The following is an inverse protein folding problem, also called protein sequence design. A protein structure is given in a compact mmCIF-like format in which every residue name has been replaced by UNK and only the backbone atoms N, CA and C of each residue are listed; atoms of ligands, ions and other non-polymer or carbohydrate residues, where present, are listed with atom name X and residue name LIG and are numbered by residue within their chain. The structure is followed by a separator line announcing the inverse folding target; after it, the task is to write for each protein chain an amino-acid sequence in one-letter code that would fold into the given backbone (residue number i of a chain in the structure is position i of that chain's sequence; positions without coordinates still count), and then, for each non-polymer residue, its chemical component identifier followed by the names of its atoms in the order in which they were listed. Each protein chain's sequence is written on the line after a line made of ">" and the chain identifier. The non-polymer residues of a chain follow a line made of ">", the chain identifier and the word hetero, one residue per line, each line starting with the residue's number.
data_IF_922973483472
#
_entry.id   IF_922973483472
#
_cell.length_a   1.000
_cell.length_b   1.000
_cell.length_c   1.000
_cell.angle_alpha   90.00
_cell.angle_beta   90.00
_cell.angle_gamma   90.00
#
_symmetry.space_group_name_H-M   'P 1'
#
loop_
_entity.id
_entity.type
_entity.pdbx_description
1 polymer ?
#
# COMPACT_ATOMS: atom_id res chain seq x y z
N UNK A 1 -12.64 -6.47 -41.76
CA UNK A 1 -11.90 -6.40 -40.48
C UNK A 1 -10.93 -4.81 -41.10
N UNK A 2 -11.23 -4.02 -40.89
CA UNK A 2 -10.27 -2.61 -41.28
C UNK A 2 -9.67 -2.26 -40.20
N UNK A 3 -7.99 -2.57 -40.29
CA UNK A 3 -7.14 -2.49 -39.74
C UNK A 3 -6.58 -0.85 -39.66
N UNK A 4 -6.79 -0.52 -38.79
CA UNK A 4 -6.69 1.29 -38.61
C UNK A 4 -4.36 0.87 -38.00
N UNK A 5 -3.61 2.04 -38.47
CA UNK A 5 -2.67 1.88 -38.04
C UNK A 5 -2.68 2.69 -37.12
N UNK A 6 -2.18 2.36 -35.88
CA UNK A 6 -1.72 3.26 -34.12
C UNK A 6 -0.05 3.73 -34.71
N UNK A 7 -0.18 4.90 -35.08
CA UNK A 7 0.97 5.92 -34.99
C UNK A 7 1.88 5.59 -33.74
N UNK A 8 3.25 5.23 -33.55
CA UNK A 8 4.15 5.16 -32.78
C UNK A 8 5.12 6.24 -32.53
N UNK A 9 4.38 7.38 -31.65
CA UNK A 9 6.00 8.46 -31.53
C UNK A 9 7.25 7.87 -30.85
N UNK A 10 8.37 7.53 -31.39
CA UNK A 10 9.47 7.56 -31.15
C UNK A 10 10.57 8.72 -30.24
N UNK A 11 10.25 9.00 -28.88
CA UNK A 11 11.47 10.12 -28.48
C UNK A 11 12.60 9.05 -28.37
N UNK A 12 13.85 9.72 -28.96
CA UNK A 12 15.07 9.48 -28.56
C UNK A 12 15.82 9.97 -27.55
N UNK A 13 16.00 9.08 -26.83
CA UNK A 13 16.86 9.37 -25.38
C UNK A 13 17.96 9.37 -25.64
N UNK A 14 19.21 10.84 -25.56
CA UNK A 14 20.28 10.76 -25.85
C UNK A 14 20.95 10.00 -25.02
N UNK A 15 21.96 8.69 -25.36
CA UNK A 15 23.30 8.42 -24.92
C UNK A 15 23.79 9.69 -23.98
N UNK A 16 24.05 9.91 -22.85
CA UNK A 16 25.32 10.52 -21.92
C UNK A 16 26.00 9.24 -21.31
N UNK A 17 27.63 9.53 -22.08
CA UNK A 17 27.93 8.00 -21.70
C UNK A 17 28.34 7.76 -19.96
N UNK A 18 28.38 6.67 -19.71
CA UNK A 18 28.93 6.07 -18.49
C UNK A 18 30.34 5.35 -19.00
N UNK A 19 31.43 5.31 -18.06
CA UNK A 19 32.78 5.18 -18.37
C UNK A 19 32.63 3.22 -18.18
N UNK A 20 33.05 2.58 -18.57
CA UNK A 20 33.46 0.79 -18.27
C UNK A 20 34.43 1.04 -17.23
N UNK A 21 33.66 0.42 -16.20
CA UNK A 21 34.25 -0.17 -15.32
C UNK A 21 33.31 -0.56 -14.28
N UNK A 22 32.82 -2.19 -14.31
CA UNK A 22 31.79 -2.88 -13.64
C UNK A 22 31.14 -3.91 -13.60
N UNK A 23 31.52 -5.12 -13.84
CA UNK A 23 30.50 -6.41 -13.36
C UNK A 23 29.12 -6.25 -14.30
N UNK A 24 29.27 -7.42 -15.02
CA UNK A 24 27.56 -7.72 -15.97
C UNK A 24 26.46 -8.05 -15.21
N UNK A 25 25.64 -7.14 -15.06
CA UNK A 25 23.92 -7.61 -14.80
C UNK A 25 23.49 -8.66 -15.86
N UNK A 26 22.90 -9.77 -15.71
CA UNK A 26 22.21 -10.43 -16.57
C UNK A 26 20.89 -9.91 -17.47
N UNK A 27 21.05 -9.74 -18.77
CA UNK A 27 20.02 -9.32 -19.39
C UNK A 27 18.47 -10.25 -19.37
N UNK A 28 17.98 -10.36 -18.45
CA UNK A 28 16.70 -10.72 -18.21
C UNK A 28 15.24 -11.24 -17.11
N UNK A 29 15.84 -9.90 -16.80
CA UNK A 29 14.73 -9.14 -15.19
C UNK A 29 14.06 -7.72 -15.75
N UNK A 30 13.34 -7.28 -16.83
CA UNK A 30 12.98 -6.25 -16.98
C UNK A 30 11.51 -6.53 -17.89
N UNK A 31 10.85 -7.94 -17.20
CA UNK A 31 9.27 -7.99 -17.79
C UNK A 31 8.78 -6.40 -17.34
N UNK A 32 8.70 -5.38 -17.99
CA UNK A 32 7.89 -4.58 -17.37
C UNK A 32 6.67 -4.90 -17.97
N UNK A 33 5.64 -4.90 -16.81
CA UNK A 33 4.12 -4.91 -16.87
C UNK A 33 3.49 -4.03 -17.48
N UNK A 34 3.35 -4.10 -18.92
CA UNK A 34 1.97 -3.17 -19.65
C UNK A 34 0.99 -2.86 -18.56
N UNK A 35 0.76 -1.74 -18.42
CA UNK A 35 -0.97 -0.98 -17.68
C UNK A 35 -1.69 -0.98 -18.66
N UNK A 36 -2.11 -1.42 -19.28
CA UNK A 36 -3.04 -0.59 -20.60
C UNK A 36 -3.34 0.75 -20.06
N UNK A 37 -3.32 1.25 -21.10
CA UNK A 37 -3.85 3.05 -21.13
C UNK A 37 -5.08 2.96 -21.42
N UNK A 38 -5.93 2.03 -21.01
CA UNK A 38 -7.61 2.45 -21.30
C UNK A 38 -8.41 2.11 -19.88
N UNK A 39 -7.09 2.41 -18.72
CA UNK A 39 -8.11 2.83 -17.56
C UNK A 39 -8.30 4.16 -17.68
N UNK A 40 -7.41 5.24 -18.47
CA UNK A 40 -7.69 6.63 -18.07
C UNK A 40 -9.12 7.27 -19.23
N UNK A 41 -9.54 6.40 -20.07
CA UNK A 41 -10.81 6.64 -20.78
C UNK A 41 -11.80 6.79 -20.52
N UNK A 42 -11.85 5.72 -19.61
CA UNK A 42 -13.08 5.65 -18.42
C UNK A 42 -13.70 6.88 -17.31
N UNK A 43 -12.28 7.36 -16.95
CA UNK A 43 -12.18 8.44 -16.05
C UNK A 43 -12.71 9.53 -16.55
N UNK A 44 -12.90 9.86 -17.79
CA UNK A 44 -13.72 10.87 -18.86
C UNK A 44 -14.65 10.64 -18.88
N UNK A 45 -15.18 9.01 -19.03
CA UNK A 45 -16.88 9.21 -19.64
C UNK A 45 -17.62 9.09 -18.49
N UNK A 46 -16.99 8.83 -17.31
CA UNK A 46 -17.59 9.12 -15.81
C UNK A 46 -18.21 10.35 -15.50
N UNK A 47 -16.89 11.21 -15.68
CA UNK A 47 -17.24 12.74 -15.55
C UNK A 47 -18.42 13.18 -16.10
N UNK A 48 -18.23 12.71 -17.66
CA UNK A 48 -19.47 12.89 -18.54
C UNK A 48 -20.94 12.83 -18.19
N UNK A 49 -20.60 11.92 -17.32
CA UNK A 49 -22.05 11.04 -17.03
C UNK A 49 -22.81 12.46 -15.81
N UNK A 50 -21.74 12.45 -14.83
CA UNK A 50 -21.97 13.22 -13.53
C UNK A 50 -22.18 14.72 -13.96
N UNK A 51 -21.65 15.60 -15.11
CA UNK A 51 -21.82 16.50 -15.75
C UNK A 51 -23.23 16.41 -16.00
N UNK A 52 -23.95 15.99 -16.87
CA UNK A 52 -25.53 16.28 -17.35
C UNK A 52 -26.44 15.88 -16.19
N UNK A 53 -25.97 15.05 -15.05
CA UNK A 53 -26.82 15.66 -14.14
C UNK A 53 -27.21 16.82 -13.25
N UNK A 54 -27.11 18.11 -13.76
CA UNK A 54 -27.42 19.30 -13.40
C UNK A 54 -28.76 19.56 -13.50
N UNK A 55 -29.42 19.22 -12.09
CA UNK A 55 -31.48 19.42 -12.11
C UNK A 55 -31.42 20.66 -11.27
N UNK A 56 -31.90 21.53 -12.56
CA UNK A 56 -32.18 23.15 -12.20
C UNK A 56 -33.45 23.12 -10.99
N UNK A 57 -33.04 24.01 -10.09
CA UNK A 57 -33.96 24.55 -9.05
C UNK A 57 -35.16 25.09 -9.86
N UNK A 58 -36.17 24.60 -9.49
CA UNK A 58 -37.32 25.93 -10.24
C UNK A 58 -38.32 26.96 -8.60
N UNK A 59 -38.26 27.71 -9.22
CA UNK A 59 -38.83 29.06 -8.34
C UNK A 59 -39.81 28.47 -7.06
N UNK A 60 -39.90 29.44 -5.68
CA UNK A 60 -40.53 30.19 -5.43
C UNK A 60 -42.22 29.99 -4.86
N UNK A 61 -42.51 30.17 -3.34
CA UNK A 61 -42.39 31.33 -3.15
C UNK A 61 -42.21 31.71 -1.68
N UNK A 62 -41.84 32.61 -1.08
CA UNK A 62 -42.13 33.47 0.28
C UNK A 62 -42.87 32.65 1.82
N UNK A 63 -42.66 32.85 2.82
CA UNK A 63 -42.94 33.07 3.74
C UNK A 63 -41.89 34.35 4.70
N UNK A 64 -41.98 35.36 5.53
CA UNK A 64 -40.89 36.16 6.08
C UNK A 64 -41.31 35.59 7.62
N UNK A 65 -39.72 35.70 8.70
CA UNK A 65 -39.95 36.41 9.96
C UNK A 65 -38.83 36.38 10.50
N UNK A 66 -37.84 37.35 10.45
CA UNK A 66 -37.53 38.13 11.31
C UNK A 66 -36.25 37.57 12.14
N UNK A 67 -35.06 38.48 11.98
CA UNK A 67 -34.44 38.99 12.81
C UNK A 67 -33.58 38.15 14.04
N UNK A 68 -31.99 38.30 14.15
CA UNK A 68 -31.32 38.95 14.86
C UNK A 68 -29.62 38.76 14.54
N UNK A 69 -29.08 40.04 14.21
CA UNK A 69 -27.86 40.22 13.50
C UNK A 69 -27.38 39.87 14.93
N UNK A 70 -25.96 39.67 15.02
CA UNK A 70 -24.58 40.25 15.19
C UNK A 70 -23.59 39.95 14.55
N UNK A 71 -22.92 40.70 13.26
CA UNK A 71 -22.34 40.25 12.58
C UNK A 71 -20.68 41.05 13.12
N UNK A 72 -20.18 40.51 13.28
CA UNK A 72 -18.19 41.11 13.35
C UNK A 72 -17.78 40.64 12.10
N UNK A 73 -18.05 41.17 10.98
CA UNK A 73 -17.21 41.22 9.78
C UNK A 73 -16.00 41.31 9.72
N UNK A 74 -14.57 40.95 10.68
CA UNK A 74 -12.93 40.89 10.46
C UNK A 74 -13.55 40.52 8.63
N UNK A 75 -12.70 41.48 8.00
CA UNK A 75 -11.99 40.63 6.55
C UNK A 75 -11.16 39.63 6.95
N UNK A 76 -11.71 38.57 7.39
CA UNK A 76 -10.57 37.52 7.13
C UNK A 76 -9.80 37.61 5.38
N UNK A 77 -8.43 37.78 5.34
CA UNK A 77 -7.99 37.67 4.22
C UNK A 77 -7.96 36.43 3.43
N UNK A 78 -8.11 36.10 2.68
CA UNK A 78 -7.67 35.12 1.47
C UNK A 78 -6.64 34.05 1.98
N UNK A 79 -6.16 34.95 2.65
CA UNK A 79 -4.57 33.70 3.30
C UNK A 79 -4.79 33.58 4.46
N UNK A 80 -5.90 33.68 5.29
CA UNK A 80 -6.20 33.34 7.02
C UNK A 80 -7.05 31.80 6.45
N UNK A 81 -7.91 31.93 5.41
CA UNK A 81 -8.65 31.15 4.96
C UNK A 81 -7.78 29.77 4.22
N UNK A 82 -6.60 30.13 3.31
CA UNK A 82 -5.70 29.29 3.39
C UNK A 82 -4.91 28.43 4.35
N UNK A 83 -4.30 29.07 5.22
CA UNK A 83 -3.42 28.79 5.80
C UNK A 83 -4.56 28.07 7.14
N UNK A 84 -6.01 28.43 7.45
CA UNK A 84 -6.40 27.40 8.28
C UNK A 84 -6.91 25.99 7.85
N UNK A 85 -7.09 26.09 6.22
CA UNK A 85 -7.20 24.99 5.69
C UNK A 85 -5.68 23.77 5.58
N UNK A 86 -4.49 24.44 5.45
CA UNK A 86 -3.59 23.87 5.92
C UNK A 86 -3.07 23.29 6.92
N UNK A 87 -3.39 23.91 8.06
CA UNK A 87 -3.48 23.31 9.90
C UNK A 87 -4.41 22.66 9.49
N UNK A 88 -5.70 22.81 9.32
CA UNK A 88 -6.35 21.41 9.37
C UNK A 88 -5.91 20.30 8.71
N UNK A 89 -5.11 20.57 7.12
CA UNK A 89 -5.22 19.26 6.73
C UNK A 89 -3.86 18.95 7.41
N UNK A 90 -2.98 19.98 7.80
CA UNK A 90 -1.51 18.94 8.98
C UNK A 90 -2.11 18.11 9.93
N UNK A 91 -3.45 18.25 10.38
CA UNK A 91 -3.92 17.78 11.47
C UNK A 91 -4.41 15.86 10.72
N UNK A 92 -5.07 15.84 9.80
CA UNK A 92 -4.88 14.15 8.92
C UNK A 92 -3.99 13.47 8.64
N UNK A 93 -4.40 12.47 8.58
CA UNK A 93 -3.25 11.32 8.40
C UNK A 93 -2.63 11.68 6.44
N UNK A 94 -2.63 12.79 5.91
CA UNK A 94 -2.02 13.03 4.76
C UNK A 94 -0.98 14.33 5.04
N UNK A 95 -0.61 14.91 6.54
CA UNK A 95 0.04 15.54 6.88
C UNK A 95 1.57 15.58 6.30
N UNK A 96 1.99 13.96 6.21
CA UNK A 96 3.43 13.82 5.54
C UNK A 96 3.70 14.63 4.23
N UNK A 97 2.66 14.41 3.54
CA UNK A 97 2.45 15.09 1.53
C UNK A 97 3.21 16.31 1.96
N UNK A 98 2.82 17.25 3.03
CA UNK A 98 2.80 18.83 3.14
C UNK A 98 3.76 18.92 4.09
N UNK A 99 4.73 17.98 4.69
CA UNK A 99 5.37 18.25 5.28
C UNK A 99 6.77 18.30 4.34
N UNK A 100 7.28 19.29 4.62
CA UNK A 100 9.09 19.42 3.57
C UNK A 100 9.85 18.38 4.43
N UNK A 101 9.73 17.29 5.17
CA UNK A 101 10.51 16.76 5.66
C UNK A 101 10.61 15.18 4.83
N UNK A 102 12.15 14.89 4.27
CA UNK A 102 12.05 14.42 3.32
C UNK A 102 11.74 12.82 4.49
N UNK A 103 10.86 12.46 3.53
CA UNK A 103 10.47 10.81 4.02
C UNK A 103 11.87 10.14 4.15
N UNK A 104 11.79 9.87 5.56
CA UNK A 104 13.29 8.32 5.31
C UNK A 104 12.09 7.54 5.94
N UNK A 105 13.58 5.92 5.09
CA UNK A 105 12.86 4.75 4.74
C UNK A 105 12.51 3.83 6.27
N UNK A 106 12.41 4.87 7.19
CA UNK A 106 11.80 4.53 8.76
C UNK A 106 10.32 4.60 8.66
N UNK A 107 10.17 5.81 8.13
CA UNK A 107 8.36 6.36 7.65
C UNK A 107 7.30 5.48 7.63
N UNK A 108 6.69 5.07 8.94
CA UNK A 108 5.52 3.73 8.17
C UNK A 108 4.34 4.69 7.47
N UNK A 109 3.98 3.44 6.09
CA UNK A 109 3.67 3.71 4.81
C UNK A 109 2.05 3.60 5.70
N UNK A 110 1.39 4.81 5.26
CA UNK A 110 -0.16 5.21 5.40
C UNK A 110 -0.96 3.89 5.13
N UNK A 111 -1.39 3.44 6.22
CA UNK A 111 -2.77 1.52 5.77
C UNK A 111 -3.29 2.11 5.35
N UNK A 112 -4.12 1.73 4.43
CA UNK A 112 -5.13 1.43 3.55
C UNK A 112 -5.79 0.77 3.90
N UNK A 113 -6.77 1.11 4.55
CA UNK A 113 -7.51 0.04 5.41
C UNK A 113 -8.80 -0.47 4.12
N UNK A 114 -8.26 -1.72 3.68
CA UNK A 114 -9.03 -2.12 2.72
C UNK A 114 -9.90 -2.71 3.66
N UNK A 115 -11.27 -2.11 3.12
CA UNK A 115 -12.13 -2.76 3.88
C UNK A 115 -12.79 -4.08 2.74
N UNK A 116 -12.96 -4.90 3.26
CA UNK A 116 -13.65 -6.24 2.85
C UNK A 116 -14.86 -6.14 2.07
N UNK A 117 -14.89 -6.11 0.57
CA UNK A 117 -16.80 -5.86 -0.07
C UNK A 117 -17.44 -6.99 1.00
N UNK A 118 -18.37 -6.48 0.95
CA UNK A 118 -18.96 -7.61 1.54
C UNK A 118 -19.93 -8.23 0.10
N UNK A 119 -19.65 -9.42 0.43
CA UNK A 119 -20.59 -10.75 -0.83
C UNK A 119 -21.58 -10.85 -0.53
N UNK A 120 -22.30 -9.62 -1.51
CA UNK A 120 -23.41 -9.72 -1.41
C UNK A 120 -24.21 -10.74 -2.30
N UNK A 121 -24.80 -11.61 -1.62
CA UNK A 121 -25.20 -12.87 -2.52
C UNK A 121 -26.86 -12.14 -3.12
N UNK A 122 -26.20 -12.31 -4.62
CA UNK A 122 -27.58 -11.92 -5.55
C UNK A 122 -28.56 -12.58 -5.22
N UNK A 123 -29.68 -12.06 -4.91
CA UNK A 123 -30.81 -12.54 -4.45
C UNK A 123 -31.62 -13.23 -5.78
N UNK A 124 -31.39 -13.97 -6.33
CA UNK A 124 -31.49 -14.67 -7.66
C UNK A 124 -33.36 -14.68 -7.84
N UNK A 125 -33.99 -14.59 -6.69
CA UNK A 125 -35.34 -13.85 -6.64
C UNK A 125 -36.28 -13.16 -7.79
N UNK A 126 -35.72 -11.82 -7.68
CA UNK A 126 -36.45 -10.70 -8.18
C UNK A 126 -36.53 -10.99 -9.90
N UNK A 127 -35.46 -11.45 -10.25
CA UNK A 127 -35.61 -11.38 -11.59
C UNK A 127 -36.06 -12.61 -12.42
N UNK A 128 -36.22 -13.34 -11.43
CA UNK A 128 -38.06 -14.66 -12.23
C UNK A 128 -38.93 -14.26 -12.41
N UNK A 129 -39.37 -12.96 -11.64
CA UNK A 129 -40.88 -12.63 -12.16
C UNK A 129 -41.25 -12.14 -13.44
N UNK A 130 -41.97 -12.72 -14.04
CA UNK A 130 -42.87 -12.60 -15.13
C UNK A 130 -43.75 -11.10 -14.90
N UNK A 131 -43.34 -10.12 -15.20
CA UNK A 131 -44.03 -9.28 -15.75
C UNK A 131 -45.35 -9.23 -15.91
N UNK A 132 -46.57 -8.67 -15.88
CA UNK A 132 -47.53 -8.63 -16.13
C UNK A 132 -47.84 -6.92 -16.61
N UNK A 133 -47.17 -5.57 -16.16
CA UNK A 133 -47.66 -4.71 -16.26
C UNK A 133 -46.38 -4.10 -16.76
N UNK A 134 -47.17 -2.58 -18.28
CA UNK A 134 -45.92 -2.12 -18.25
C UNK A 134 -45.04 -1.06 -17.74
N UNK A 135 -45.68 -0.76 -16.25
CA UNK A 135 -44.71 -0.12 -15.01
C UNK A 135 -43.95 -1.83 -14.77
N UNK A 136 -43.76 -2.67 -14.23
CA UNK A 136 -43.39 -3.75 -14.03
C UNK A 136 -42.20 -3.92 -15.10
N UNK A 137 -42.34 -4.11 -15.89
CA UNK A 137 -41.35 -4.32 -17.51
C UNK A 137 -40.56 -3.20 -17.23
N UNK A 138 -40.85 -1.55 -17.20
CA UNK A 138 -40.09 -0.74 -16.58
C UNK A 138 -38.68 -0.43 -15.41
N UNK A 139 -39.62 -1.64 -14.27
CA UNK A 139 -38.92 -1.21 -13.18
C UNK A 139 -37.88 -2.55 -13.16
N UNK A 140 -38.36 -3.82 -13.66
CA UNK A 140 -37.27 -4.66 -14.29
C UNK A 140 -36.33 -4.42 -15.13
N UNK A 141 -36.33 -3.25 -16.26
CA UNK A 141 -35.07 -3.00 -16.59
C UNK A 141 -34.33 -2.19 -16.00
N UNK A 142 -35.09 -0.87 -15.34
CA UNK A 142 -34.18 0.31 -13.99
C UNK A 142 -33.33 -1.03 -13.36
N UNK A 143 -34.09 -2.33 -13.11
CA UNK A 143 -32.90 -3.21 -11.58
C UNK A 143 -32.10 -3.42 -12.52
N UNK A 144 -32.31 -4.57 -13.75
CA UNK A 144 -31.25 -4.68 -14.65
C UNK A 144 -30.42 -3.80 -14.32
N UNK A 145 -30.00 -2.68 -15.11
CA UNK A 145 -29.22 -1.81 -15.20
C UNK A 145 -28.68 -1.26 -14.33
N UNK A 146 -29.29 -0.85 -13.30
CA UNK A 146 -28.45 -0.82 -12.00
C UNK A 146 -27.56 -1.97 -11.22
N UNK A 147 -28.38 -3.33 -11.39
CA UNK A 147 -27.56 -4.57 -11.12
C UNK A 147 -25.59 -4.95 -12.26
N UNK A 148 -26.09 -4.45 -13.25
CA UNK A 148 -25.02 -4.27 -14.13
C UNK A 148 -24.44 -3.32 -14.13
N UNK A 149 -24.62 -2.26 -13.56
CA UNK A 149 -23.95 -1.02 -13.21
C UNK A 149 -22.88 -1.40 -12.18
N UNK A 150 -23.82 -1.73 -11.16
CA UNK A 150 -23.39 -2.42 -9.52
C UNK A 150 -22.23 -3.52 -9.87
N UNK A 151 -22.04 -4.40 -10.36
CA UNK A 151 -21.27 -5.31 -10.68
C UNK A 151 -19.97 -4.81 -11.79
N UNK A 152 -20.19 -3.89 -12.27
CA UNK A 152 -19.04 -2.85 -13.06
C UNK A 152 -18.14 -2.23 -11.53
N UNK A 153 -18.74 -1.78 -11.08
CA UNK A 153 -18.23 -0.49 -9.81
C UNK A 153 -17.39 -1.86 -8.84
N UNK A 154 -18.36 -2.73 -8.74
CA UNK A 154 -17.59 -3.80 -8.18
C UNK A 154 -16.01 -4.74 -8.51
N UNK A 155 -15.93 -4.73 -9.69
CA UNK A 155 -15.15 -4.89 -10.65
C UNK A 155 -13.97 -3.76 -10.18
N UNK A 156 -14.51 -2.58 -10.69
CA UNK A 156 -13.50 -1.75 -10.48
C UNK A 156 -13.29 -1.09 -9.27
N UNK A 157 -13.82 -1.61 -7.97
CA UNK A 157 -13.16 -1.75 -6.84
C UNK A 157 -11.98 -3.19 -6.53
N UNK A 158 -12.66 -4.13 -6.79
CA UNK A 158 -11.35 -5.11 -6.62
C UNK A 158 -10.07 -5.04 -7.36
N UNK A 159 -10.16 -4.17 -8.72
CA UNK A 159 -8.80 -3.46 -9.05
C UNK A 159 -8.11 -2.68 -8.51
N UNK A 160 -8.91 -1.50 -8.02
CA UNK A 160 -8.14 -0.68 -6.93
C UNK A 160 -7.58 -1.37 -5.72
N UNK A 161 -8.33 -2.31 -5.11
CA UNK A 161 -7.66 -3.23 -3.87
C UNK A 161 -6.51 -3.79 -4.53
N UNK A 162 -6.48 -4.65 -5.55
CA UNK A 162 -5.55 -5.54 -6.14
C UNK A 162 -4.34 -4.47 -6.38
N UNK A 163 -4.29 -3.29 -7.15
CA UNK A 163 -3.12 -2.67 -7.21
C UNK A 163 -2.72 -2.00 -5.95
N UNK A 164 -3.59 -1.67 -5.50
CA UNK A 164 -2.97 -1.00 -3.78
C UNK A 164 -1.98 -1.90 -3.05
N UNK A 165 -2.47 -3.57 -3.16
CA UNK A 165 -1.76 -4.36 -3.00
C UNK A 165 -0.17 -4.89 -3.15
N UNK A 166 -0.62 -4.37 -4.24
CA UNK A 166 0.42 -4.68 -5.74
C UNK A 166 1.83 -3.68 -5.10
N UNK A 167 0.99 -2.11 -5.23
CA UNK A 167 1.79 -0.98 -4.90
C UNK A 167 2.25 -0.96 -3.44
N UNK A 168 1.77 -1.86 -2.15
CA UNK A 168 2.35 -1.87 -0.86
C UNK A 168 3.37 -2.86 -0.85
N UNK A 169 3.35 -3.66 -1.64
CA UNK A 169 4.44 -4.56 -1.68
C UNK A 169 5.88 -3.98 -2.18
N UNK A 170 5.26 -3.65 -3.70
CA UNK A 170 6.52 -2.60 -4.33
C UNK A 170 7.14 -1.83 -3.60
N UNK A 171 6.69 -0.92 -2.82
CA UNK A 171 7.50 0.06 -2.36
C UNK A 171 7.69 -0.50 -0.91
N UNK A 172 7.10 -1.34 -0.21
CA UNK A 172 7.80 -1.96 0.99
C UNK A 172 9.72 -2.88 0.08
N UNK A 173 9.74 -3.30 -0.99
CA UNK A 173 10.73 -3.86 -1.19
C UNK A 173 11.45 -2.58 -1.56
N UNK A 174 11.16 -1.82 -2.71
CA UNK A 174 11.77 -0.07 -2.64
C UNK A 174 12.78 -0.10 -1.06
N UNK A 175 11.83 0.30 -0.02
CA UNK A 175 12.25 0.83 1.17
C UNK A 175 13.14 0.15 1.57
N UNK A 176 13.16 -1.56 1.71
CA UNK A 176 14.20 -2.28 2.55
C UNK A 176 15.77 -2.29 1.08
N UNK A 177 15.23 -1.80 0.02
CA UNK A 177 16.62 -1.54 -1.22
C UNK A 177 17.41 -0.66 -0.73
N UNK A 178 16.55 0.76 -0.20
CA UNK A 178 16.84 2.05 0.13
C UNK A 178 17.60 1.65 1.84
N UNK A 179 17.43 1.40 2.71
CA UNK A 179 17.53 0.95 3.89
C UNK A 179 18.87 -0.10 3.72
N UNK A 180 19.09 -1.43 2.89
CA UNK A 180 20.14 -1.27 2.39
C UNK A 180 21.42 -0.74 2.15
N UNK A 181 20.97 0.31 1.02
CA UNK A 181 22.17 0.84 0.85
C UNK A 181 22.62 2.09 1.63
N UNK A 182 21.62 2.79 2.50
CA UNK A 182 21.76 3.42 4.06
C UNK A 182 22.99 2.61 4.72
N UNK A 183 22.49 1.48 5.29
CA UNK A 183 22.92 0.19 5.73
C UNK A 183 24.42 0.43 5.12
N UNK A 184 24.60 -0.05 4.18
CA UNK A 184 26.12 -0.04 3.49
C UNK A 184 26.90 1.30 3.09
N UNK A 185 26.09 2.65 3.34
CA UNK A 185 27.00 3.43 3.35
C UNK A 185 27.71 3.69 4.79
N UNK A 186 26.59 3.43 5.78
CA UNK A 186 27.23 3.65 7.48
C UNK A 186 28.02 2.75 7.87
N UNK A 187 28.01 1.37 7.28
CA UNK A 187 28.95 0.20 7.68
C UNK A 187 30.19 0.39 7.02
N UNK A 188 30.32 1.15 5.83
CA UNK A 188 31.85 2.05 4.97
C UNK A 188 32.83 2.08 6.19
N UNK A 189 32.34 2.31 7.38
CA UNK A 189 33.36 3.28 8.06
C UNK A 189 33.75 2.02 9.42
N UNK A 190 32.91 0.89 9.35
CA UNK A 190 32.87 -0.16 10.52
C UNK A 190 33.78 -1.01 10.34
N UNK A 191 35.17 -1.22 11.47
CA UNK A 191 36.50 -1.48 11.48
C UNK A 191 37.66 -1.05 11.36
N UNK A 192 37.65 0.21 11.03
CA UNK A 192 38.51 0.96 10.94
C UNK A 192 38.75 1.98 12.04
N UNK A 193 39.73 2.34 12.39
CA UNK A 193 40.46 2.40 13.73
C UNK A 193 39.91 4.26 14.05
N UNK A 194 39.63 5.10 13.07
CA UNK A 194 38.94 6.05 12.97
C UNK A 194 37.39 6.42 11.59
N UNK A 195 36.75 5.81 11.99
CA UNK A 195 35.52 5.25 11.49
C UNK A 195 35.08 6.34 10.20
N UNK A 196 35.58 7.27 9.55
CA UNK A 196 35.31 8.18 8.58
C UNK A 196 35.87 8.07 6.95
N UNK A 197 37.07 6.65 7.59
CA UNK A 197 37.39 6.14 6.37
C UNK A 197 38.69 7.14 5.62
N UNK A 198 39.20 8.32 6.31
CA UNK A 198 39.49 9.38 5.76
C UNK A 198 41.05 9.29 6.12
N UNK A 199 42.32 9.54 5.61
CA UNK A 199 43.36 9.86 6.23
C UNK A 199 43.28 10.83 8.02
N UNK A 200 43.49 10.10 8.93
CA UNK A 200 43.65 11.29 10.02
C UNK A 200 45.23 11.84 10.76
N UNK A 201 45.57 12.55 10.49
CA UNK A 201 46.94 12.40 11.43
C UNK A 201 46.44 12.49 13.06
N UNK A 202 46.47 11.42 13.74
CA UNK A 202 46.65 11.25 14.97
C UNK A 202 48.20 11.67 15.77
N UNK A 203 47.92 12.27 16.93
CA UNK A 203 48.93 12.55 17.64
C UNK A 203 49.44 11.15 18.95
N UNK A 204 50.59 10.90 19.13
CA UNK A 204 50.97 9.84 19.54
C UNK A 204 49.72 9.37 20.64
N UNK A 205 49.41 10.14 21.63
CA UNK A 205 48.54 10.04 23.27
C UNK A 205 47.22 9.55 22.24
N UNK A 206 46.82 10.28 20.93
CA UNK A 206 45.36 10.08 20.78
C UNK A 206 45.37 8.95 20.29
N UNK A 207 46.16 8.21 18.84
CA UNK A 207 46.49 7.50 18.33
C UNK A 207 45.86 5.61 19.53
N UNK A 208 47.43 5.90 20.84
CA UNK A 208 47.37 5.00 21.63
C UNK A 208 46.36 5.00 22.16
N UNK A 209 44.88 5.87 22.55
CA UNK A 209 43.82 5.81 23.69
C UNK A 209 42.95 5.31 22.35
N UNK A 210 43.35 5.63 20.62
CA UNK A 210 41.76 4.93 20.00
C UNK A 210 42.42 3.52 19.73
N UNK A 211 43.61 3.48 20.14
CA UNK A 211 43.92 1.43 19.79
C UNK A 211 43.23 0.78 20.76
N UNK A 212 43.37 1.73 22.24
CA UNK A 212 42.86 0.98 23.35
C UNK A 212 41.02 0.97 23.20
N UNK A 213 40.73 1.47 23.17
CA UNK A 213 39.22 2.02 22.83
C UNK A 213 38.92 0.56 21.86
N UNK A 214 39.86 1.03 20.62
CA UNK A 214 39.05 -0.35 19.50
C UNK A 214 39.50 -1.85 20.06
N UNK A 215 40.50 -1.97 20.90
CA UNK A 215 40.59 -3.20 21.07
C UNK A 215 39.49 -3.54 22.43
N UNK A 216 38.93 -2.60 23.36
CA UNK A 216 37.99 -3.09 23.99
C UNK A 216 36.60 -3.16 23.51
N UNK A 217 36.39 -2.40 21.94
CA UNK A 217 35.00 -2.46 21.45
C UNK A 217 35.35 -3.93 20.77
N UNK A 218 36.12 -4.50 20.27
CA UNK A 218 36.17 -5.60 19.52
C UNK A 218 35.96 -6.36 20.35
N UNK A 219 36.52 -7.05 22.22
CA UNK A 219 36.39 -7.97 23.04
C UNK A 219 35.06 -7.41 23.52
N UNK A 220 33.94 -6.38 23.47
CA UNK A 220 32.88 -6.42 23.65
C UNK A 220 31.78 -6.68 22.71
N UNK A 221 32.48 -7.13 21.14
CA UNK A 221 31.77 -6.95 20.34
C UNK A 221 31.44 -8.67 19.90
N UNK A 222 33.11 -9.17 20.26
CA UNK A 222 32.51 -10.79 20.68
C UNK A 222 31.92 -11.75 21.43
N UNK A 223 32.00 -10.75 22.81
CA UNK A 223 30.58 -11.13 23.83
C UNK A 223 29.49 -10.74 23.28
N UNK A 224 28.94 -10.01 23.07
CA UNK A 224 27.53 -9.35 22.31
C UNK A 224 27.36 -10.63 21.40
N UNK A 225 28.09 -10.79 20.23
CA UNK A 225 27.94 -11.81 19.06
C UNK A 225 28.10 -13.63 19.95
N UNK A 226 28.72 -13.81 20.93
CA UNK A 226 27.99 -15.13 21.71
C UNK A 226 27.12 -15.41 22.30
N UNK A 227 26.83 -14.30 22.84
CA UNK A 227 25.14 -13.70 23.73
C UNK A 227 24.47 -13.90 22.66
N UNK A 228 24.30 -13.34 21.45
CA UNK A 228 23.35 -13.74 20.53
C UNK A 228 23.37 -15.04 20.03
N UNK A 229 24.48 -15.90 19.65
CA UNK A 229 24.19 -17.30 19.76
C UNK A 229 23.81 -18.12 20.44
N UNK A 230 23.64 -17.82 21.75
CA UNK A 230 22.95 -18.82 22.97
C UNK A 230 21.44 -18.22 22.97
N UNK A 231 21.36 -17.06 22.94
CA UNK A 231 19.66 -16.70 22.75
C UNK A 231 18.90 -17.32 21.32
N UNK A 232 19.68 -17.05 20.16
CA UNK A 232 19.47 -17.96 19.05
C UNK A 232 19.11 -19.29 18.91
N UNK A 233 20.09 -19.84 19.57
CA UNK A 233 19.63 -21.91 20.05
C UNK A 233 18.70 -22.12 20.70
N UNK A 234 18.79 -20.93 21.98
CA UNK A 234 17.56 -21.47 22.96
C UNK A 234 16.02 -20.96 22.04
N UNK A 235 15.83 -20.09 21.04
CA UNK A 235 14.77 -19.84 20.79
C UNK A 235 14.35 -20.66 19.49
N UNK A 236 15.35 -21.47 18.67
CA UNK A 236 15.67 -22.38 17.59
C UNK A 236 15.07 -23.81 18.66
N UNK A 237 15.51 -24.18 19.85
CA UNK A 237 14.72 -25.33 20.23
C UNK A 237 13.35 -25.17 21.11
N UNK A 238 13.46 -23.88 21.56
CA UNK A 238 12.11 -23.72 21.59
C UNK A 238 10.75 -24.06 20.74
N UNK A 239 11.57 -23.19 19.39
CA UNK A 239 10.35 -23.10 18.18
C UNK A 239 10.47 -24.92 17.60
N UNK A 240 11.24 -25.48 17.70
CA UNK A 240 11.03 -26.56 17.32
C UNK A 240 10.30 -27.70 17.95
N UNK A 241 9.85 -27.40 19.28
CA UNK A 241 9.66 -28.25 20.63
C UNK A 241 8.16 -27.44 20.32
N UNK A 242 7.49 -26.27 19.74
CA UNK A 242 6.17 -25.62 19.57
C UNK A 242 6.28 -26.45 18.81
N UNK A 243 6.75 -26.56 17.12
CA UNK A 243 6.27 -27.32 15.97
C UNK A 243 5.84 -28.75 15.87
N UNK A 244 6.71 -29.50 17.04
CA UNK A 244 6.11 -30.51 17.03
C UNK A 244 5.04 -30.77 17.81
N UNK A 245 4.58 -30.12 18.65
CA UNK A 245 3.56 -29.89 19.45
C UNK A 245 2.28 -29.67 18.76
N UNK A 246 2.44 -28.82 17.85
CA UNK A 246 1.37 -28.27 16.59
C UNK A 246 1.45 -29.90 15.86
N UNK A 247 2.14 -30.64 15.12
CA UNK A 247 2.10 -31.54 14.81
C UNK A 247 1.16 -32.15 15.38
N UNK A 248 1.60 -32.54 16.61
CA UNK A 248 0.81 -33.96 17.50
C UNK A 248 -0.57 -33.52 17.48
N UNK A 249 -0.72 -32.28 18.18
CA UNK A 249 -2.14 -31.91 18.53
C UNK A 249 -3.11 -31.48 16.46
N UNK A 250 -2.14 -31.45 15.85
CA UNK A 250 -2.91 -31.94 13.85
C UNK A 250 -3.10 -33.41 13.70
N UNK A 251 -2.19 -34.13 13.99
CA UNK A 251 -2.34 -35.73 13.89
C UNK A 251 -3.65 -36.42 14.60
N UNK A 252 -3.86 -35.69 15.81
CA UNK A 252 -5.04 -36.26 16.95
C UNK A 252 -6.42 -35.58 16.47
N UNK A 253 -6.28 -34.28 16.16
CA UNK A 253 -7.65 -34.13 15.40
C UNK A 253 -7.94 -34.45 14.70
N UNK A 254 -7.25 -35.09 13.24
CA UNK A 254 -7.34 -35.98 11.96
C UNK A 254 -7.66 -37.04 12.23
N UNK A 255 -7.38 -37.93 13.47
CA UNK A 255 -7.44 -38.75 13.71
C UNK A 255 -9.03 -38.39 14.38
N UNK A 256 -9.80 -38.00 15.29
CA UNK A 256 -10.95 -37.61 15.99
C UNK A 256 -11.60 -37.15 14.43
N UNK A 257 -11.27 -36.55 13.47
CA UNK A 257 -11.74 -36.38 12.59
C UNK A 257 -12.09 -37.25 11.59
N UNK A 258 -11.45 -38.55 11.49
CA UNK A 258 -11.69 -39.73 10.39
C UNK A 258 -12.48 -40.35 11.51
N UNK A 259 -12.49 -40.94 12.69
CA UNK A 259 -13.77 -41.60 13.42
C UNK A 259 -14.86 -40.79 13.45
N UNK A 260 -14.89 -39.49 13.13
CA UNK A 260 -16.60 -38.98 13.17
C UNK A 260 -16.86 -39.04 12.16
N UNK A 261 -15.52 -39.21 10.80
CA UNK A 261 -17.01 -39.15 9.35
C UNK A 261 -16.71 -41.09 9.48
N UNK A 262 -16.24 -42.10 9.78
CA UNK A 262 -16.76 -42.92 9.86
C UNK A 262 -17.41 -43.26 10.11
N UNK A 263 -17.96 -42.90 11.56
CA UNK A 263 -19.08 -42.83 12.32
C UNK A 263 -20.65 -42.40 11.58
N UNK A 264 -20.23 -40.62 10.84
CA UNK A 264 -21.00 -40.24 10.27
C UNK A 264 -21.76 -41.72 9.01
N UNK A 265 -20.68 -41.77 8.84
CA UNK A 265 -20.89 -43.08 7.20
C UNK A 265 -22.02 -44.16 7.69
N UNK A 266 -21.75 -44.80 9.07
CA UNK A 266 -22.56 -45.27 9.32
C UNK A 266 -24.05 -45.23 9.79
N UNK A 267 -24.29 -43.91 10.32
CA UNK A 267 -25.17 -43.30 10.29
C UNK A 267 -26.10 -43.15 8.92
N UNK A 268 -25.63 -42.64 8.23
CA UNK A 268 -26.15 -42.32 6.83
C UNK A 268 -26.56 -43.86 6.26
N UNK A 269 -26.46 -44.88 6.78
CA UNK A 269 -26.69 -46.22 5.51
C UNK A 269 -27.96 -46.82 6.57
#
# INVERSE_FOLDING_TARGET
>A
FLQIPVPFLWIPVDSSAIPADSGAIPPDSCRFLQIPLDSCGFLQEWLSMVEDNKMEPSDEPELTSNTSKTSSTSKVSKLDVILEAVESLSQTDIAHIFNTTLTLSSDPMSHTTTQIIPSQSTPTHPLSIEPQTDNEILLLAALQESEACNQILLNCTIELQASNILNKAYCSKLKRHLAHQENKKKDKGKGTLVGDGLPCVLTGDAFYKAVVEFKKAKVAEERDAEMKKDVRAVYAAALKEWQEGEAAQKAEKEEMLMEYRHAVTYWEN
#
